data_IF_343077457100
#
_entry.id   IF_343077457100
#
_cell.length_a   1.000
_cell.length_b   1.000
_cell.length_c   1.000
_cell.angle_alpha   90.00
_cell.angle_beta   90.00
_cell.angle_gamma   90.00
#
_symmetry.space_group_name_H-M   'P 1'
#
loop_
_entity.id
_entity.type
_entity.pdbx_description
1 polymer ?
#
# COMPACT_ATOMS: atom_id res chain seq x y z
N UNK A 1 -17.29 17.58 19.85
CA UNK A 1 -16.66 17.00 18.40
C UNK A 1 -17.62 16.98 17.06
N UNK A 2 -17.15 17.92 16.38
CA UNK A 2 -18.22 17.65 15.37
C UNK A 2 -17.82 16.29 14.25
N UNK A 3 -18.68 16.33 12.94
CA UNK A 3 -18.05 15.23 11.93
C UNK A 3 -16.80 15.34 11.62
N UNK A 4 -16.86 16.72 11.54
CA UNK A 4 -15.38 16.70 10.62
C UNK A 4 -14.07 17.12 11.31
N UNK A 5 -14.28 17.26 12.07
CA UNK A 5 -12.99 17.20 13.45
C UNK A 5 -12.91 15.99 13.74
N UNK A 6 -13.86 14.99 13.61
CA UNK A 6 -13.85 13.81 13.76
C UNK A 6 -12.94 12.86 12.78
N UNK A 7 -13.18 13.22 11.90
CA UNK A 7 -12.99 12.53 10.58
C UNK A 7 -11.52 12.82 10.45
N UNK A 8 -10.85 13.80 10.48
CA UNK A 8 -9.73 14.16 11.01
C UNK A 8 -8.95 13.79 11.65
N UNK A 9 -9.46 13.13 12.56
CA UNK A 9 -8.70 12.63 13.71
C UNK A 9 -8.58 10.78 13.93
N UNK A 10 -9.38 10.91 12.70
CA UNK A 10 -9.41 8.79 12.59
C UNK A 10 -8.13 8.46 12.31
N UNK A 11 -7.09 9.27 11.14
CA UNK A 11 -5.51 8.41 10.97
C UNK A 11 -4.77 8.44 12.43
N UNK A 12 -4.93 9.35 13.23
CA UNK A 12 -3.94 9.15 14.20
C UNK A 12 -4.28 8.80 15.23
N UNK A 13 -5.94 8.19 15.24
CA UNK A 13 -6.18 7.18 16.58
C UNK A 13 -5.81 5.75 15.75
N UNK A 14 -6.26 5.31 14.50
CA UNK A 14 -5.95 4.26 13.64
C UNK A 14 -4.39 3.70 13.50
N UNK A 15 -3.63 4.76 13.82
CA UNK A 15 -2.10 4.22 13.49
C UNK A 15 -2.02 4.04 14.96
N UNK A 16 -2.58 4.38 16.20
CA UNK A 16 -2.23 3.80 17.32
C UNK A 16 -2.58 2.50 17.80
N UNK A 17 -3.92 2.50 17.00
CA UNK A 17 -4.86 0.86 17.40
C UNK A 17 -4.16 -0.42 16.73
N UNK A 18 -3.47 0.05 15.38
CA UNK A 18 -2.64 -0.57 14.35
C UNK A 18 -1.43 -1.52 15.19
N UNK A 19 -0.74 -0.53 15.69
CA UNK A 19 0.57 -1.07 16.32
C UNK A 19 -0.22 -2.00 17.83
N UNK A 20 -1.01 -1.88 18.25
CA UNK A 20 -1.76 -2.75 19.44
C UNK A 20 -2.06 -3.52 19.85
N UNK A 21 -3.25 -4.13 17.63
CA UNK A 21 -3.69 -5.10 17.70
C UNK A 21 -3.55 -6.10 16.42
N UNK A 22 -2.31 -6.29 15.39
CA UNK A 22 -2.22 -6.78 14.71
C UNK A 22 -3.80 -6.73 13.91
N UNK A 23 -4.26 -5.51 13.31
CA UNK A 23 -5.00 -5.57 12.61
C UNK A 23 -5.42 -5.12 11.02
N UNK A 24 -5.86 -6.11 10.43
CA UNK A 24 -5.89 -5.53 9.15
C UNK A 24 -7.39 -5.40 8.34
N UNK A 25 -8.25 -5.23 9.34
CA UNK A 25 -9.35 -4.45 9.06
C UNK A 25 -10.10 -5.49 8.00
N UNK A 26 -10.28 -6.99 8.70
CA UNK A 26 -11.05 -8.28 8.17
C UNK A 26 -12.15 -8.41 9.53
N UNK A 27 -12.86 -9.26 8.95
CA UNK A 27 -13.62 -9.86 9.90
C UNK A 27 -12.91 -10.66 11.21
N UNK A 28 -12.13 -10.86 11.00
CA UNK A 28 -11.47 -12.02 12.28
C UNK A 28 -10.99 -10.89 13.30
N UNK A 29 -10.54 -9.69 12.50
CA UNK A 29 -10.02 -8.62 13.73
C UNK A 29 -11.31 -8.09 14.30
N UNK A 30 -12.39 -8.21 13.94
CA UNK A 30 -13.82 -7.88 15.03
C UNK A 30 -13.97 -8.13 16.20
N UNK A 31 -13.75 -9.49 16.47
CA UNK A 31 -13.59 -10.38 17.65
C UNK A 31 -12.65 -9.59 18.89
N UNK A 32 -11.66 -9.89 18.42
CA UNK A 32 -10.81 -8.83 18.74
C UNK A 32 -10.77 -7.62 19.60
N UNK A 33 -11.63 -6.70 18.54
CA UNK A 33 -11.78 -5.65 18.36
C UNK A 33 -13.01 -5.61 19.68
N UNK A 34 -13.87 -6.06 19.65
CA UNK A 34 -14.68 -6.42 20.88
C UNK A 34 -14.69 -6.39 22.28
N UNK A 35 -13.49 -7.33 22.60
CA UNK A 35 -12.84 -7.45 23.60
C UNK A 35 -12.11 -6.55 24.13
N UNK A 36 -11.26 -5.85 23.13
CA UNK A 36 -10.78 -4.57 23.36
C UNK A 36 -11.80 -3.52 24.03
N UNK A 37 -12.52 -2.89 23.00
CA UNK A 37 -13.77 -2.25 23.22
C UNK A 37 -14.55 -2.00 24.69
N UNK A 38 -14.42 -3.52 25.01
CA UNK A 38 -15.13 -3.88 26.32
C UNK A 38 -14.30 -3.33 27.58
N UNK A 39 -13.33 -2.90 27.73
CA UNK A 39 -12.34 -2.66 28.60
C UNK A 39 -11.80 -1.12 28.10
N UNK A 40 -11.96 -0.45 27.13
CA UNK A 40 -11.65 1.13 26.95
C UNK A 40 -12.80 1.62 26.01
N UNK A 41 -13.45 2.86 26.18
CA UNK A 41 -14.89 3.19 25.18
C UNK A 41 -14.06 3.90 24.63
N UNK A 42 -12.88 4.22 23.77
CA UNK A 42 -12.28 5.31 23.26
C UNK A 42 -12.46 4.72 21.92
N UNK A 43 -12.81 6.53 21.53
CA UNK A 43 -13.52 6.53 19.72
C UNK A 43 -12.67 5.47 19.22
N UNK A 44 -11.41 5.50 18.97
CA UNK A 44 -10.30 4.78 18.14
C UNK A 44 -11.18 3.48 18.00
N UNK A 45 -11.79 2.52 19.06
CA UNK A 45 -12.85 1.17 18.36
C UNK A 45 -13.87 1.71 17.64
N UNK A 46 -14.34 2.58 17.49
CA UNK A 46 -15.44 2.86 16.65
C UNK A 46 -15.04 3.64 15.47
N UNK A 47 -14.12 4.51 15.34
CA UNK A 47 -13.28 4.24 14.03
C UNK A 47 -12.57 3.37 13.61
N UNK A 48 -12.10 2.22 14.08
CA UNK A 48 -12.04 1.18 13.51
C UNK A 48 -13.09 0.21 12.94
N UNK A 49 -14.00 0.30 13.56
CA UNK A 49 -15.30 -0.46 13.01
C UNK A 49 -16.05 0.38 11.87
N UNK A 50 -16.20 1.45 12.01
CA UNK A 50 -16.43 2.62 11.34
C UNK A 50 -16.12 2.14 9.87
N UNK A 51 -14.36 2.21 10.10
CA UNK A 51 -13.63 2.05 8.83
C UNK A 51 -13.59 0.69 8.34
N UNK A 52 -13.77 -0.40 8.82
CA UNK A 52 -13.83 -1.63 8.36
C UNK A 52 -15.60 -2.07 7.54
N UNK A 53 -16.26 -1.33 8.23
CA UNK A 53 -17.52 -1.59 7.67
C UNK A 53 -17.85 -0.84 6.20
N UNK A 54 -16.96 0.25 5.95
CA UNK A 54 -16.86 1.52 5.12
C UNK A 54 -16.16 0.53 3.79
N UNK A 55 -14.84 0.07 4.05
CA UNK A 55 -13.94 -0.99 3.39
C UNK A 55 -14.80 -1.85 2.33
N UNK A 56 -16.20 -2.69 3.02
CA UNK A 56 -16.94 -3.25 2.68
C UNK A 56 -17.99 -2.96 2.13
N UNK A 57 -19.29 -2.35 2.83
CA UNK A 57 -20.03 -1.55 1.99
C UNK A 57 -19.86 -0.54 1.65
N UNK A 58 -18.83 0.37 1.16
CA UNK A 58 -18.37 1.70 0.50
C UNK A 58 -18.91 2.54 1.73
N UNK A 59 -19.61 3.68 0.44
CA UNK A 59 -20.72 4.59 1.45
C UNK A 59 -19.69 5.98 2.04
N UNK A 60 -20.37 6.27 2.99
CA UNK A 60 -19.48 7.63 4.01
C UNK A 60 -19.56 7.25 5.51
N UNK A 61 -19.09 8.04 6.04
CA UNK A 61 -19.34 8.84 7.75
C UNK A 61 -20.31 9.96 7.42
N UNK A 62 -21.01 9.75 8.34
CA UNK A 62 -22.25 10.58 8.43
C UNK A 62 -22.17 11.14 9.99
N UNK A 63 -23.12 11.98 9.91
CA UNK A 63 -23.89 12.51 11.07
C UNK A 63 -24.71 12.25 11.38
N UNK A 64 -24.91 11.12 12.44
CA UNK A 64 -26.51 10.40 12.74
C UNK A 64 -26.98 11.03 14.37
N UNK A 65 -27.87 11.92 13.88
CA UNK A 65 -28.26 12.55 15.78
C UNK A 65 -27.38 12.86 16.68
N UNK A 66 -26.18 13.67 15.98
CA UNK A 66 -25.05 13.89 16.57
C UNK A 66 -24.36 12.96 16.74
N UNK A 67 -24.38 11.54 16.40
CA UNK A 67 -23.55 10.90 16.64
C UNK A 67 -22.44 10.67 15.40
N UNK A 68 -21.16 10.13 15.45
CA UNK A 68 -20.79 9.55 14.15
C UNK A 68 -21.62 8.17 14.03
N UNK A 69 -21.71 8.41 12.71
CA UNK A 69 -22.58 7.29 11.65
C UNK A 69 -22.01 6.53 10.66
N UNK A 70 -21.76 5.54 9.82
CA UNK A 70 -21.46 5.18 8.71
C UNK A 70 -22.74 4.91 8.00
N UNK A 71 -22.71 5.44 6.68
CA UNK A 71 -24.42 4.97 5.86
C UNK A 71 -23.22 4.22 4.59
N UNK A 72 -23.87 2.79 4.25
CA UNK A 72 -23.44 1.65 3.29
C UNK A 72 -23.55 2.73 2.11
N UNK A 73 -22.82 2.49 1.17
CA UNK A 73 -23.22 2.36 -0.58
C UNK A 73 -24.77 2.18 -1.06
N UNK A 74 -25.41 3.42 -1.43
CA UNK A 74 -27.14 3.23 -1.58
C UNK A 74 -27.22 2.00 -2.80
N UNK A 75 -25.81 1.26 -3.19
CA UNK A 75 -26.53 0.25 -4.57
C UNK A 75 -26.67 -0.86 -3.73
N UNK A 76 -26.10 -0.38 -2.17
CA UNK A 76 -26.40 -1.68 -0.84
C UNK A 76 -28.06 -1.62 -0.88
N UNK A 77 -28.58 -0.60 -0.46
CA UNK A 77 -29.34 -0.38 0.41
C UNK A 77 -29.71 -0.87 2.01
N UNK A 78 -28.69 -0.45 2.29
CA UNK A 78 -28.07 -0.59 3.80
C UNK A 78 -28.91 0.20 4.88
N UNK A 79 -29.23 0.26 6.08
CA UNK A 79 -29.31 1.04 7.02
C UNK A 79 -28.18 1.87 7.32
N UNK A 80 -28.10 2.89 7.92
CA UNK A 80 -27.12 3.62 8.89
C UNK A 80 -26.95 2.97 9.90
N UNK A 81 -25.44 3.36 10.32
CA UNK A 81 -25.40 2.56 12.22
C UNK A 81 -24.44 3.51 12.54
N UNK A 82 -24.21 3.85 13.90
CA UNK A 82 -23.43 4.55 14.74
C UNK A 82 -22.19 3.35 15.24
N UNK A 83 -21.48 3.01 14.86
CA UNK A 83 -20.39 2.17 15.03
C UNK A 83 -19.92 2.23 16.78
N UNK A 84 -20.33 3.18 17.17
CA UNK A 84 -19.96 3.08 18.88
C UNK A 84 -20.84 2.29 19.62
N UNK A 85 -22.20 2.18 19.31
CA UNK A 85 -23.58 1.56 19.59
C UNK A 85 -23.65 0.13 19.32
N UNK A 86 -22.64 -0.04 17.98
CA UNK A 86 -22.64 -1.53 17.43
C UNK A 86 -21.34 -2.21 18.60
N UNK A 87 -20.69 -1.77 19.10
CA UNK A 87 -19.27 -2.33 20.60
C UNK A 87 -19.94 -2.27 21.50
N UNK A 88 -21.43 -1.82 21.99
CA UNK A 88 -22.20 -1.78 23.31
C UNK A 88 -22.94 -3.39 23.51
N UNK A 89 -22.95 -4.11 22.55
CA UNK A 89 -23.46 -5.54 22.10
C UNK A 89 -22.80 -6.34 21.77
N UNK A 90 -22.30 -7.37 22.44
CA UNK A 90 -21.30 -8.44 22.18
C UNK A 90 -21.68 -9.27 20.56
N UNK A 91 -20.75 -9.32 19.42
CA UNK A 91 -21.46 -9.87 18.45
C UNK A 91 -21.59 -9.38 17.47
N UNK A 92 -22.44 -8.03 17.80
CA UNK A 92 -23.18 -7.00 17.06
C UNK A 92 -22.56 -6.00 15.53
N UNK A 93 -21.47 -6.18 15.75
CA UNK A 93 -20.11 -5.65 14.94
C UNK A 93 -19.93 -6.79 13.68
N UNK A 94 -19.94 -7.95 14.03
CA UNK A 94 -19.98 -8.91 13.83
C UNK A 94 -20.89 -9.38 12.53
N UNK A 95 -22.39 -9.54 13.26
CA UNK A 95 -23.05 -9.39 12.67
C UNK A 95 -23.89 -8.39 11.49
N UNK A 96 -23.31 -7.39 11.75
CA UNK A 96 -23.47 -5.86 10.86
C UNK A 96 -22.54 -6.03 9.43
N UNK A 97 -21.24 -6.73 10.13
CA UNK A 97 -20.50 -6.39 9.41
C UNK A 97 -20.68 -7.81 7.94
N UNK A 98 -21.11 -9.09 8.52
CA UNK A 98 -21.72 -9.99 7.69
C UNK A 98 -22.62 -9.94 6.79
N UNK A 99 -23.81 -9.04 7.21
CA UNK A 99 -24.79 -8.38 6.40
C UNK A 99 -24.22 -7.25 5.22
N UNK A 100 -23.35 -6.60 5.43
CA UNK A 100 -23.00 -6.01 4.56
C UNK A 100 -22.11 -6.32 3.28
N UNK A 101 -21.18 -7.29 4.09
CA UNK A 101 -19.97 -8.46 3.37
C UNK A 101 -20.96 -8.95 2.63
N UNK A 102 -21.92 -9.38 2.84
CA UNK A 102 -23.09 -10.55 2.22
C UNK A 102 -23.64 -9.55 0.61
N UNK A 103 -24.32 -7.97 1.18
CA UNK A 103 -24.81 -7.73 0.38
C UNK A 103 -24.17 -7.08 -0.60
N UNK A 104 -22.34 -6.65 -0.39
CA UNK A 104 -21.71 -6.66 -1.36
C UNK A 104 -21.04 -7.05 -2.27
N UNK A 105 -21.12 -8.29 -1.83
CA UNK A 105 -20.90 -9.80 -2.39
C UNK A 105 -22.30 -10.31 -3.86
N UNK A 106 -23.07 -9.91 -3.32
CA UNK A 106 -24.56 -9.58 -3.90
C UNK A 106 -24.55 -8.71 -4.86
N UNK A 107 -23.96 -7.76 -4.97
CA UNK A 107 -24.47 -6.74 -5.70
C UNK A 107 -24.02 -6.65 -7.11
N UNK A 108 -24.72 -6.22 -8.22
CA UNK A 108 -24.00 -6.54 -9.68
C UNK A 108 -22.81 -5.69 -9.79
N UNK A 109 -22.85 -4.38 -9.38
CA UNK A 109 -21.81 -2.98 -9.12
C UNK A 109 -21.28 -3.01 -8.16
N UNK A 110 -19.89 -3.15 -7.84
CA UNK A 110 -19.12 -2.50 -6.48
C UNK A 110 -19.50 -1.54 -5.97
N UNK A 111 -19.63 -1.12 -4.50
CA UNK A 111 -19.47 -0.02 -3.57
C UNK A 111 -18.47 0.31 -3.81
N UNK A 112 -18.69 1.97 -3.59
CA UNK A 112 -18.09 2.97 -3.50
C UNK A 112 -17.74 3.59 -2.41
N UNK A 113 -16.73 3.70 -1.77
CA UNK A 113 -16.07 4.65 -0.43
C UNK A 113 -16.00 6.25 -0.64
N UNK A 114 -16.30 6.68 -0.05
CA UNK A 114 -15.80 8.37 -0.03
C UNK A 114 -14.79 8.30 0.74
N UNK A 115 -13.67 8.74 0.60
CA UNK A 115 -12.17 9.06 1.18
C UNK A 115 -12.39 9.23 2.80
N UNK A 116 -12.16 8.64 3.67
CA UNK A 116 -11.45 9.30 5.00
C UNK A 116 -10.26 10.10 4.81
N UNK A 117 -10.56 11.41 4.94
CA UNK A 117 -9.79 12.21 5.37
C UNK A 117 -7.88 11.50 5.89
N UNK A 118 -7.35 11.78 5.54
CA UNK A 118 -5.79 11.41 5.73
C UNK A 118 -5.15 10.01 5.82
N UNK A 119 -6.67 8.86 5.85
CA UNK A 119 -6.44 7.31 6.08
C UNK A 119 -6.85 7.13 4.54
N UNK A 120 -7.49 7.49 3.63
CA UNK A 120 -7.61 7.12 2.02
C UNK A 120 -7.43 8.22 1.30
N UNK A 121 -7.00 9.49 1.77
CA UNK A 121 -5.70 10.21 0.68
C UNK A 121 -4.62 9.87 0.70
N UNK A 122 -4.74 8.71 0.38
CA UNK A 122 -3.45 8.48 -1.01
C UNK A 122 -3.84 10.04 -1.47
N UNK A 123 -3.14 11.58 -1.76
CA UNK A 123 -3.19 12.10 -2.93
C UNK A 123 -3.05 11.01 -3.82
N UNK A 124 -3.47 10.73 -4.67
CA UNK A 124 -3.58 9.98 -6.21
C UNK A 124 -2.79 10.81 -6.84
N UNK A 125 -1.28 10.00 -6.77
CA UNK A 125 -0.43 11.29 -8.14
C UNK A 125 -1.32 10.45 -9.34
N UNK A 126 -2.21 11.33 -9.93
CA UNK A 126 -1.70 10.95 -11.54
C UNK A 126 -0.20 10.51 -11.30
N UNK A 127 0.14 9.49 -11.98
CA UNK A 127 1.04 8.58 -11.72
C UNK A 127 2.14 9.43 -12.41
N UNK A 128 2.68 10.03 -11.37
CA UNK A 128 3.26 11.35 -11.62
C UNK A 128 3.89 11.52 -12.97
N UNK A 129 3.83 12.76 -13.25
CA UNK A 129 4.09 13.26 -14.53
C UNK A 129 6.19 12.84 -14.33
N UNK A 130 6.50 13.15 -13.41
CA UNK A 130 8.10 12.28 -13.28
C UNK A 130 8.14 11.20 -13.59
N UNK A 131 7.30 10.43 -12.86
CA UNK A 131 7.34 8.83 -13.45
C UNK A 131 6.88 8.05 -14.48
N UNK A 132 6.08 9.22 -15.14
CA UNK A 132 5.94 8.36 -16.38
C UNK A 132 6.87 9.00 -17.16
N UNK A 133 7.49 10.44 -17.24
CA UNK A 133 8.64 11.01 -18.18
C UNK A 133 10.25 9.89 -17.92
N UNK A 134 9.75 9.90 -16.35
CA UNK A 134 11.67 8.53 -16.22
C UNK A 134 11.37 7.60 -16.76
N UNK A 135 10.35 6.52 -16.42
CA UNK A 135 10.12 5.18 -17.17
C UNK A 135 10.07 5.35 -18.65
N UNK A 136 9.52 6.60 -19.33
CA UNK A 136 9.65 6.68 -20.80
C UNK A 136 10.88 6.93 -21.28
N UNK A 137 11.76 7.93 -20.40
CA UNK A 137 12.76 7.77 -20.42
C UNK A 137 14.44 7.01 -20.81
N UNK A 138 14.05 6.03 -19.50
CA UNK A 138 14.84 5.01 -19.61
C UNK A 138 14.21 3.49 -20.61
N UNK A 139 13.41 3.89 -20.74
CA UNK A 139 12.75 2.37 -21.87
C UNK A 139 13.16 3.20 -23.20
N UNK A 140 13.25 4.17 -23.75
CA UNK A 140 13.70 4.92 -24.91
C UNK A 140 15.02 4.55 -25.07
N UNK A 141 15.83 4.54 -24.04
CA UNK A 141 17.57 4.65 -23.94
C UNK A 141 17.86 3.52 -23.94
N UNK A 142 17.18 2.42 -23.21
CA UNK A 142 17.49 0.89 -23.39
C UNK A 142 17.86 0.40 -24.11
N UNK A 143 18.93 -0.10 -24.22
CA UNK A 143 19.49 -1.12 -25.51
C UNK A 143 19.38 -2.52 -25.78
N UNK A 144 18.09 -2.52 -26.23
CA UNK A 144 17.22 -4.09 -26.59
C UNK A 144 18.08 -5.11 -27.38
N UNK A 145 19.02 -5.18 -27.67
CA UNK A 145 19.49 -5.45 -28.80
C UNK A 145 21.10 -6.12 -27.66
N UNK A 146 21.01 -5.64 -26.48
CA UNK A 146 22.31 -6.06 -25.62
C UNK A 146 22.48 -7.00 -24.79
N UNK A 147 20.96 -8.12 -24.95
CA UNK A 147 21.28 -9.59 -24.22
C UNK A 147 20.75 -9.17 -22.99
N UNK A 148 20.02 -7.93 -22.76
CA UNK A 148 19.12 -7.81 -21.29
C UNK A 148 18.07 -8.25 -21.42
N UNK A 149 17.67 -9.27 -20.65
CA UNK A 149 16.45 -10.25 -20.61
C UNK A 149 15.83 -10.39 -19.59
N UNK A 150 15.85 -9.52 -18.83
CA UNK A 150 15.03 -8.97 -17.17
C UNK A 150 15.34 -10.77 -16.62
N UNK A 151 16.08 -11.29 -16.48
CA UNK A 151 15.96 -12.71 -15.74
C UNK A 151 16.92 -12.76 -14.63
N UNK A 152 16.41 -13.39 -13.47
CA UNK A 152 17.40 -13.08 -12.35
C UNK A 152 18.93 -13.76 -12.58
N UNK A 153 18.93 -13.83 -13.45
CA UNK A 153 20.45 -15.13 -14.00
C UNK A 153 21.09 -13.43 -14.40
N UNK A 154 20.89 -12.47 -15.29
CA UNK A 154 21.23 -11.39 -15.84
C UNK A 154 21.62 -10.33 -14.89
N UNK A 155 21.01 -10.39 -13.28
CA UNK A 155 21.41 -9.23 -12.24
C UNK A 155 22.55 -9.81 -12.24
N UNK A 156 23.35 -11.03 -12.07
CA UNK A 156 24.82 -10.91 -11.58
C UNK A 156 25.79 -9.84 -12.89
N UNK A 157 25.66 -10.05 -13.92
CA UNK A 157 25.84 -9.03 -15.13
C UNK A 157 25.44 -7.65 -14.77
N UNK A 158 24.75 -7.33 -14.25
CA UNK A 158 24.15 -5.72 -13.93
C UNK A 158 24.81 -5.44 -13.02
N UNK A 159 25.60 -6.52 -11.71
CA UNK A 159 26.19 -6.39 -10.18
C UNK A 159 27.67 -5.94 -10.79
N UNK A 160 28.20 -7.16 -11.68
CA UNK A 160 29.82 -6.60 -12.28
C UNK A 160 29.63 -5.65 -12.97
N UNK A 161 28.71 -4.94 -14.13
CA UNK A 161 28.85 -3.68 -14.36
C UNK A 161 28.82 -2.87 -14.14
N UNK A 162 27.83 -2.90 -12.73
CA UNK A 162 28.17 -1.70 -11.69
C UNK A 162 29.61 -1.10 -10.81
N UNK A 163 30.15 -2.45 -10.37
CA UNK A 163 31.22 -2.57 -9.57
C UNK A 163 32.38 -2.18 -10.98
N UNK A 164 32.29 -2.49 -12.27
CA UNK A 164 33.32 -1.95 -13.22
C UNK A 164 33.38 -0.46 -13.47
N UNK A 165 32.10 0.01 -13.61
CA UNK A 165 31.79 1.47 -14.06
C UNK A 165 31.58 1.65 -12.97
N UNK A 166 31.56 2.08 -11.76
CA UNK A 166 31.56 2.99 -10.64
C UNK A 166 32.30 3.18 -9.54
N UNK A 167 33.10 1.43 -9.93
CA UNK A 167 34.08 1.24 -8.39
C UNK A 167 33.71 0.78 -7.51
N UNK A 168 32.89 1.74 -6.63
CA UNK A 168 32.39 1.38 -4.90
C UNK A 168 31.19 1.73 -4.58
N UNK A 169 30.67 1.80 -4.13
CA UNK A 169 28.61 2.12 -4.12
C UNK A 169 28.66 3.98 -3.86
N UNK A 170 29.64 4.51 -3.34
CA UNK A 170 29.96 5.70 -3.38
C UNK A 170 29.39 6.76 -4.96
N UNK A 171 29.60 5.95 -5.81
CA UNK A 171 29.65 6.15 -7.38
C UNK A 171 28.17 6.25 -7.77
N UNK A 172 27.36 5.53 -6.98
CA UNK A 172 26.00 5.77 -7.29
C UNK A 172 25.40 7.05 -6.54
N UNK A 173 26.03 7.98 -6.11
CA UNK A 173 25.85 8.84 -5.83
C UNK A 173 26.45 10.33 -7.11
N UNK A 174 27.31 9.86 -7.24
CA UNK A 174 28.07 10.75 -8.33
C UNK A 174 26.89 11.67 -9.21
N UNK A 175 26.54 12.13 -9.43
CA UNK A 175 25.89 13.08 -10.43
C UNK A 175 26.63 12.75 -12.05
N UNK A 176 27.79 12.28 -12.00
CA UNK A 176 28.17 11.84 -13.40
C UNK A 176 28.03 10.78 -13.83
N UNK A 177 27.51 9.98 -12.64
CA UNK A 177 27.00 8.56 -12.98
C UNK A 177 25.84 8.35 -13.43
N UNK A 178 24.75 9.55 -13.34
CA UNK A 178 22.71 9.80 -12.74
C UNK A 178 22.42 9.01 -14.23
N UNK A 179 22.80 9.24 -15.35
CA UNK A 179 22.06 8.50 -16.34
C UNK A 179 22.45 6.73 -16.57
N UNK A 180 23.94 6.48 -16.29
CA UNK A 180 23.85 5.04 -16.00
C UNK A 180 23.31 4.15 -14.99
N UNK A 181 23.52 5.00 -13.71
CA UNK A 181 22.60 4.32 -12.18
C UNK A 181 20.88 5.09 -12.72
N UNK A 182 20.37 5.59 -13.39
CA UNK A 182 19.16 5.35 -13.35
C UNK A 182 18.64 3.69 -14.79
N UNK A 183 19.55 4.14 -15.34
CA UNK A 183 19.01 2.90 -16.49
C UNK A 183 18.90 1.25 -15.15
N UNK A 184 20.41 1.41 -14.46
CA UNK A 184 20.70 0.48 -13.75
C UNK A 184 19.69 -0.15 -12.70
N UNK A 185 18.84 1.41 -12.07
CA UNK A 185 17.62 1.19 -11.07
C UNK A 185 16.66 0.85 -12.02
N UNK A 186 16.02 1.34 -13.14
CA UNK A 186 14.97 0.85 -14.19
C UNK A 186 15.13 -0.29 -14.85
N UNK A 187 16.13 -0.85 -14.94
CA UNK A 187 16.52 -2.37 -15.10
C UNK A 187 16.51 -3.35 -14.19
N UNK A 188 16.61 -3.10 -12.76
CA UNK A 188 16.53 -3.87 -11.72
C UNK A 188 14.97 -4.01 -11.23
N UNK A 189 14.29 -2.59 -10.97
CA UNK A 189 12.76 -2.36 -10.86
C UNK A 189 12.40 -3.35 -11.68
N UNK A 190 12.27 -3.38 -13.49
CA UNK A 190 11.53 -3.99 -14.33
C UNK A 190 11.86 -5.48 -14.02
N UNK A 191 13.05 -5.97 -13.77
CA UNK A 191 13.62 -7.30 -13.32
C UNK A 191 12.28 -7.99 -12.17
N UNK A 192 12.66 -7.00 -10.82
CA UNK A 192 11.68 -7.12 -10.19
C UNK A 192 10.20 -7.59 -10.11
N UNK A 193 9.48 -6.14 -10.66
CA UNK A 193 8.51 -6.24 -11.42
C UNK A 193 7.90 -7.47 -12.18
N UNK A 194 8.93 -7.84 -12.94
CA UNK A 194 8.44 -9.19 -13.52
C UNK A 194 8.28 -10.70 -12.70
N UNK A 195 9.23 -10.24 -11.85
CA UNK A 195 9.31 -11.54 -10.90
C UNK A 195 8.07 -11.87 -9.80
N UNK A 196 8.37 -10.62 -9.28
CA UNK A 196 7.17 -10.32 -8.40
C UNK A 196 5.63 -9.62 -8.43
N UNK A 197 5.70 -9.49 -9.70
CA UNK A 197 3.77 -8.92 -9.90
C UNK A 197 3.60 -7.55 -9.32
N UNK A 198 4.87 -7.02 -9.18
CA UNK A 198 4.78 -5.73 -9.08
C UNK A 198 4.16 -4.07 -9.56
N UNK A 199 4.06 -3.33 -8.99
CA UNK A 199 4.06 -2.20 -10.10
C UNK A 199 4.66 -1.11 -9.80
N UNK A 200 5.24 0.17 -10.33
CA UNK A 200 5.96 1.63 -10.44
C UNK A 200 5.30 2.33 -9.47
N UNK A 201 6.34 2.98 -8.86
CA UNK A 201 5.71 3.85 -8.10
C UNK A 201 6.38 5.29 -8.01
N UNK A 202 6.27 6.54 -7.42
CA UNK A 202 7.40 7.26 -7.06
C UNK A 202 7.36 7.42 -5.62
N UNK A 203 8.55 8.52 -5.39
CA UNK A 203 8.99 8.86 -3.86
C UNK A 203 9.55 10.07 -3.91
N UNK A 204 9.17 10.97 -3.52
CA UNK A 204 9.64 12.98 -3.67
C UNK A 204 10.98 12.83 -3.59
N UNK A 205 11.07 12.36 -2.72
CA UNK A 205 12.72 12.41 -1.57
C UNK A 205 13.58 11.11 -2.18
N UNK A 206 12.74 9.75 -2.96
CA UNK A 206 13.71 8.82 -2.87
C UNK A 206 13.28 8.34 -4.19
N UNK A 207 12.87 8.69 -5.18
CA UNK A 207 12.52 8.77 -6.68
C UNK A 207 11.77 7.51 -7.01
N UNK A 208 12.19 6.63 -7.92
CA UNK A 208 11.44 5.66 -8.46
C UNK A 208 11.63 4.26 -7.73
N UNK A 209 10.49 3.84 -7.01
CA UNK A 209 10.76 2.48 -6.71
C UNK A 209 9.39 1.61 -7.33
N UNK A 210 9.41 0.35 -6.60
CA UNK A 210 8.33 -0.93 -6.93
C UNK A 210 7.47 -1.42 -5.76
N UNK A 211 6.19 -1.62 -5.89
CA UNK A 211 5.47 -1.66 -4.81
C UNK A 211 4.98 -3.01 -5.37
N UNK A 212 4.29 -3.78 -4.21
CA UNK A 212 2.76 -5.27 -4.42
C UNK A 212 3.94 -6.18 -5.22
N UNK A 213 5.31 -6.19 -4.17
CA UNK A 213 6.35 -7.56 -4.93
C UNK A 213 6.14 -8.73 -3.94
N UNK A 214 6.01 -10.05 -4.24
CA UNK A 214 6.16 -10.97 -4.04
C UNK A 214 4.97 -11.29 -2.81
N UNK A 215 5.19 -12.40 -1.85
CA UNK A 215 3.89 -12.72 -0.81
C UNK A 215 3.77 -11.80 0.21
N UNK A 216 5.01 -10.80 0.50
CA UNK A 216 5.02 -10.13 1.41
C UNK A 216 4.72 -8.82 1.21
N UNK A 217 4.12 -8.38 -0.18
CA UNK A 217 4.13 -6.95 -0.25
C UNK A 217 5.41 -6.26 -0.73
N UNK A 218 5.97 -5.82 -0.02
CA UNK A 218 6.85 -5.32 0.57
C UNK A 218 7.74 -4.20 -0.64
N UNK A 219 7.76 -3.15 -0.59
CA UNK A 219 8.19 -1.93 -1.39
C UNK A 219 9.54 -2.22 -1.71
N UNK A 220 10.08 -2.31 -3.11
CA UNK A 220 11.55 -2.43 -3.37
C UNK A 220 12.56 -1.04 -3.93
N UNK A 221 13.03 -0.32 -3.35
CA UNK A 221 13.62 0.44 -3.72
C UNK A 221 15.05 0.23 -4.77
N UNK A 222 14.83 0.41 -5.73
CA UNK A 222 16.31 0.02 -7.06
C UNK A 222 17.41 0.39 -6.46
N UNK A 223 17.48 1.43 -6.15
CA UNK A 223 18.85 2.23 -6.23
C UNK A 223 19.30 1.83 -4.47
N UNK A 224 18.55 1.71 -4.00
CA UNK A 224 19.41 1.02 -2.33
C UNK A 224 19.34 -0.87 -2.90
N UNK A 225 18.88 -1.37 -3.34
CA UNK A 225 19.21 -2.31 -3.96
C UNK A 225 20.64 -2.96 -4.74
N UNK A 226 20.73 -2.06 -5.69
CA UNK A 226 21.98 -1.62 -6.55
C UNK A 226 23.13 -1.56 -5.34
N UNK A 227 22.74 -0.98 -4.56
CA UNK A 227 23.71 -0.55 -3.13
C UNK A 227 24.49 -1.80 -2.51
N UNK A 228 23.39 -2.31 -2.21
CA UNK A 228 23.28 -3.84 -1.36
C UNK A 228 24.04 -4.87 -2.29
N UNK A 229 23.35 -5.02 -3.38
CA UNK A 229 24.32 -5.31 -4.83
C UNK A 229 25.73 -5.53 -4.88
N UNK A 230 26.08 -4.35 -4.86
CA UNK A 230 27.75 -4.06 -4.76
C UNK A 230 28.51 -4.42 -3.84
N UNK A 231 28.04 -4.78 -2.67
CA UNK A 231 28.38 -4.74 -1.65
C UNK A 231 28.45 -6.75 -1.56
N UNK A 232 27.46 -6.77 -2.34
CA UNK A 232 27.64 -8.62 -2.16
C UNK A 232 27.14 -9.43 -3.02
N UNK A 233 27.89 -9.83 -3.47
CA UNK A 233 27.82 -10.27 -4.80
C UNK A 233 26.64 -11.69 -5.02
N UNK A 234 25.90 -11.52 -5.94
CA UNK A 234 24.54 -12.37 -5.73
C UNK A 234 23.58 -11.81 -5.04
N UNK A 235 23.45 -10.62 -4.48
CA UNK A 235 22.13 -10.54 -3.88
C UNK A 235 21.64 -9.88 -4.73
N UNK A 236 21.52 -9.37 -5.89
CA UNK A 236 19.90 -8.93 -6.47
C UNK A 236 19.37 -10.36 -6.78
N UNK A 237 20.42 -11.08 -7.61
CA UNK A 237 19.75 -12.36 -8.36
C UNK A 237 18.83 -13.00 -7.00
N UNK A 238 19.23 -13.54 -5.63
CA UNK A 238 18.84 -13.92 -4.56
C UNK A 238 17.68 -13.00 -3.79
N UNK A 239 17.57 -12.19 -3.93
CA UNK A 239 16.51 -11.04 -3.54
C UNK A 239 15.76 -11.42 -4.69
N UNK A 240 15.56 -11.14 -5.81
CA UNK A 240 14.47 -11.53 -7.57
C UNK A 240 14.08 -12.81 -6.92
N UNK A 241 14.90 -13.96 -6.49
CA UNK A 241 14.23 -15.23 -6.33
C UNK A 241 13.01 -15.50 -5.48
N UNK A 242 13.69 -14.73 -4.12
CA UNK A 242 12.53 -14.49 -2.98
C UNK A 242 11.26 -13.56 -3.55
N UNK A 243 11.26 -12.79 -5.01
CA UNK A 243 10.06 -12.50 -5.36
C UNK A 243 9.16 -13.30 -5.98
N UNK A 244 9.72 -14.29 -6.07
CA UNK A 244 8.83 -15.50 -7.39
C UNK A 244 8.34 -16.30 -6.46
N UNK A 245 8.30 -16.60 -5.28
CA UNK A 245 8.26 -17.48 -4.30
C UNK A 245 6.65 -17.31 -3.72
#
# INVERSE_FOLDING_TARGET
>A
MDLEEWRQSIQPWLVGLEAALDVDFSRASLARLEELAAEDDGPAYAAYLGETLLRVGGGRWIDLDGDPGVTADPVLGLAPVVPAELLTDPGRAIEVYDAWAAAASASPTPPVKEPTPGLDERPAPAEPAELHTWLATQEARWPHDAGWDFSPSSLDRLTDLLVQRLGDPSGLKDPANREFVDGAAWYLGETFRRSGRGDWSWHDTKGPYVINLGTDGRSQLPLVQLRLGMRTRGYLRSRCGSLSE
#
